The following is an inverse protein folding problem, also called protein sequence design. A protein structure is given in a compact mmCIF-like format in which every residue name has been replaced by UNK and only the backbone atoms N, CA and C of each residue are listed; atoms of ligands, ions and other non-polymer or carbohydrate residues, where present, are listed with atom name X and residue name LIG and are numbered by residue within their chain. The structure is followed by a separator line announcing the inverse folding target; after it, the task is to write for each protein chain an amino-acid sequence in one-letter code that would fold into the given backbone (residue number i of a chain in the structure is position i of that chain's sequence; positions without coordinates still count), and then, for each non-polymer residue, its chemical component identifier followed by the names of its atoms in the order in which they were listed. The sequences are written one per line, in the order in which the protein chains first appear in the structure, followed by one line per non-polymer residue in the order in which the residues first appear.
data_IF_588477043099
#
_entry.id   IF_588477043099
#
_cell.length_a   1.000
_cell.length_b   1.000
_cell.length_c   1.000
_cell.angle_alpha   90.00
_cell.angle_beta   90.00
_cell.angle_gamma   90.00
#
_symmetry.space_group_name_H-M   'P 1'
#
loop_
_entity.id
_entity.type
_entity.pdbx_description
1 polymer ?
#
# COMPACT_ATOMS: atom_id res chain seq x y z
N UNK A 1 -70.61 -86.63 -27.24
CA UNK A 1 -70.91 -85.39 -26.37
C UNK A 1 -69.65 -84.67 -26.77
N UNK A 2 -69.88 -83.39 -26.14
CA UNK A 2 -69.77 -82.27 -26.83
C UNK A 2 -67.90 -81.76 -26.47
N UNK A 3 -67.49 -80.80 -26.56
CA UNK A 3 -65.97 -80.65 -27.78
C UNK A 3 -65.08 -80.30 -27.29
N UNK A 4 -64.04 -80.12 -27.62
CA UNK A 4 -63.05 -78.91 -27.12
C UNK A 4 -62.53 -78.22 -28.66
N UNK A 5 -62.71 -77.41 -28.72
CA UNK A 5 -62.12 -76.35 -30.12
C UNK A 5 -60.69 -75.82 -29.26
N UNK A 6 -59.56 -75.56 -30.37
CA UNK A 6 -58.39 -75.14 -30.50
C UNK A 6 -58.64 -73.33 -30.34
N UNK A 7 -58.29 -72.49 -28.91
CA UNK A 7 -58.32 -71.17 -28.82
C UNK A 7 -57.21 -70.52 -29.70
N UNK A 8 -57.56 -70.11 -30.49
CA UNK A 8 -57.15 -69.12 -31.78
C UNK A 8 -56.89 -67.94 -30.68
N UNK A 9 -55.24 -67.80 -30.54
CA UNK A 9 -55.28 -66.13 -30.08
C UNK A 9 -54.65 -65.23 -30.76
N UNK A 10 -56.11 -64.07 -30.94
CA UNK A 10 -55.92 -62.78 -31.24
C UNK A 10 -54.68 -62.26 -31.04
N UNK A 11 -54.06 -61.70 -31.66
CA UNK A 11 -52.68 -60.71 -31.59
C UNK A 11 -53.66 -58.97 -31.50
N UNK A 12 -52.63 -58.46 -30.45
CA UNK A 12 -53.20 -57.55 -30.40
C UNK A 12 -53.19 -56.69 -31.13
N UNK A 13 -54.08 -56.09 -31.46
CA UNK A 13 -54.33 -54.84 -32.85
C UNK A 13 -53.63 -53.61 -32.54
N UNK A 14 -52.46 -53.82 -33.23
CA UNK A 14 -51.16 -52.25 -33.10
C UNK A 14 -52.19 -51.54 -33.93
N UNK A 15 -53.23 -50.87 -33.30
CA UNK A 15 -53.51 -49.15 -34.19
C UNK A 15 -52.23 -48.40 -34.03
N UNK A 16 -51.40 -48.27 -34.96
CA UNK A 16 -50.73 -47.39 -35.54
C UNK A 16 -51.92 -46.15 -35.83
N UNK A 17 -52.30 -45.44 -34.76
CA UNK A 17 -52.65 -43.93 -34.79
C UNK A 17 -51.49 -43.40 -35.25
N UNK A 18 -51.57 -42.75 -36.53
CA UNK A 18 -50.87 -41.90 -37.81
C UNK A 18 -51.33 -40.47 -36.80
N UNK A 19 -50.52 -39.79 -35.84
CA UNK A 19 -50.56 -38.49 -35.97
C UNK A 19 -50.52 -37.43 -36.75
N UNK A 20 -52.12 -36.88 -36.31
CA UNK A 20 -52.93 -36.72 -37.18
C UNK A 20 -52.26 -35.02 -37.71
N UNK A 21 -52.33 -34.33 -38.61
CA UNK A 21 -52.25 -33.05 -39.26
C UNK A 21 -52.01 -32.02 -37.96
N UNK A 22 -53.31 -31.79 -37.54
CA UNK A 22 -53.58 -31.21 -36.89
C UNK A 22 -52.92 -31.25 -35.09
N UNK A 23 -52.49 -31.90 -34.44
CA UNK A 23 -51.96 -32.78 -33.48
C UNK A 23 -50.17 -32.09 -33.76
N UNK A 24 -49.92 -32.38 -34.72
CA UNK A 24 -48.43 -32.06 -34.99
C UNK A 24 -48.40 -30.30 -35.11
N UNK A 25 -49.60 -29.72 -35.83
CA UNK A 25 -49.25 -28.33 -35.89
C UNK A 25 -49.41 -27.49 -34.13
N UNK A 26 -50.46 -28.00 -33.66
CA UNK A 26 -50.98 -28.14 -31.88
C UNK A 26 -49.76 -27.82 -31.06
N UNK A 27 -48.66 -29.32 -31.46
CA UNK A 27 -47.72 -29.56 -30.44
C UNK A 27 -46.28 -28.40 -31.40
N UNK A 28 -46.34 -27.82 -32.46
CA UNK A 28 -45.56 -26.72 -33.14
C UNK A 28 -46.00 -25.58 -32.38
N UNK A 29 -47.15 -24.93 -32.78
CA UNK A 29 -47.25 -23.72 -31.72
C UNK A 29 -47.24 -24.08 -30.41
N UNK A 30 -47.32 -24.61 -29.56
CA UNK A 30 -47.57 -25.43 -28.19
C UNK A 30 -45.66 -25.08 -27.78
N UNK A 31 -44.37 -26.02 -29.12
CA UNK A 31 -43.08 -25.54 -28.59
C UNK A 31 -42.58 -24.07 -28.96
N UNK A 32 -43.29 -23.15 -29.62
CA UNK A 32 -43.44 -22.00 -30.78
C UNK A 32 -43.08 -20.73 -29.45
N UNK A 33 -44.49 -20.98 -28.60
CA UNK A 33 -45.05 -20.00 -27.80
C UNK A 33 -44.01 -20.74 -26.45
N UNK A 34 -43.42 -21.56 -26.24
CA UNK A 34 -42.74 -21.85 -25.30
C UNK A 34 -40.81 -21.49 -25.37
N UNK A 35 -40.44 -21.67 -26.42
CA UNK A 35 -39.16 -20.99 -27.62
C UNK A 35 -39.34 -19.82 -26.55
N UNK A 36 -40.03 -18.94 -27.17
CA UNK A 36 -40.16 -17.17 -27.17
C UNK A 36 -39.75 -16.73 -26.12
N UNK A 37 -40.42 -17.32 -25.16
CA UNK A 37 -40.56 -16.88 -23.03
C UNK A 37 -39.47 -17.44 -22.76
N UNK A 38 -38.60 -18.47 -23.23
CA UNK A 38 -37.05 -19.13 -22.71
C UNK A 38 -36.05 -18.00 -23.60
N UNK A 39 -36.28 -17.50 -24.32
CA UNK A 39 -35.67 -17.12 -25.41
C UNK A 39 -35.72 -15.71 -24.96
N UNK A 40 -36.32 -15.14 -24.36
CA UNK A 40 -36.64 -13.52 -23.98
C UNK A 40 -35.90 -13.73 -22.11
N UNK A 41 -35.89 -15.14 -21.32
CA UNK A 41 -35.56 -14.90 -20.22
C UNK A 41 -34.22 -15.20 -20.42
N UNK A 42 -33.56 -15.72 -21.56
CA UNK A 42 -31.95 -16.10 -21.46
C UNK A 42 -31.28 -14.90 -22.12
N UNK A 43 -32.02 -13.87 -22.93
CA UNK A 43 -31.58 -12.79 -23.08
C UNK A 43 -31.35 -11.76 -22.13
N UNK A 44 -32.20 -11.50 -20.98
CA UNK A 44 -32.07 -10.70 -20.15
C UNK A 44 -30.60 -11.29 -19.13
N UNK A 45 -31.06 -12.87 -18.86
CA UNK A 45 -29.40 -13.10 -18.56
C UNK A 45 -28.69 -13.09 -18.45
N UNK A 46 -28.29 -13.03 -19.98
CA UNK A 46 -26.81 -12.64 -20.65
C UNK A 46 -26.62 -11.65 -20.89
N UNK A 47 -27.72 -10.59 -20.91
CA UNK A 47 -27.17 -9.40 -20.37
C UNK A 47 -26.68 -8.75 -19.22
N UNK A 48 -27.69 -9.32 -18.18
CA UNK A 48 -27.41 -9.74 -16.24
C UNK A 48 -25.77 -9.98 -16.58
N UNK A 49 -25.46 -10.39 -16.69
CA UNK A 49 -24.10 -11.08 -16.97
C UNK A 49 -22.95 -10.23 -17.39
N UNK A 50 -22.96 -9.94 -18.35
CA UNK A 50 -22.25 -8.84 -19.46
C UNK A 50 -22.47 -7.85 -18.59
N UNK A 51 -22.91 -7.29 -17.85
CA UNK A 51 -22.57 -6.11 -16.84
C UNK A 51 -22.04 -6.13 -15.68
N UNK A 52 -22.52 -7.30 -15.25
CA UNK A 52 -21.78 -7.63 -14.32
C UNK A 52 -20.31 -8.50 -14.04
N UNK A 53 -20.03 -8.84 -15.34
CA UNK A 53 -18.47 -8.97 -16.31
C UNK A 53 -17.90 -7.96 -16.03
N UNK A 54 -18.44 -6.79 -17.10
CA UNK A 54 -17.72 -5.89 -16.97
C UNK A 54 -17.42 -4.96 -16.05
N UNK A 55 -18.34 -4.51 -14.83
CA UNK A 55 -18.38 -4.02 -13.84
C UNK A 55 -16.55 -4.91 -12.52
N UNK A 56 -16.56 -5.96 -12.87
CA UNK A 56 -15.37 -6.51 -12.43
C UNK A 56 -14.16 -6.13 -13.14
N UNK A 57 -14.56 -7.07 -14.37
CA UNK A 57 -13.19 -5.96 -15.46
C UNK A 57 -12.85 -4.81 -14.49
N UNK A 58 -13.62 -3.36 -14.54
CA UNK A 58 -13.09 -2.61 -14.63
C UNK A 58 -12.31 -2.27 -13.04
N UNK A 59 -13.50 -2.81 -12.07
CA UNK A 59 -12.62 -3.12 -10.94
C UNK A 59 -11.16 -3.61 -10.83
N UNK A 60 -10.90 -4.37 -11.31
CA UNK A 60 -9.73 -5.35 -11.99
C UNK A 60 -8.75 -4.31 -12.52
N UNK A 61 -8.76 -3.68 -13.07
CA UNK A 61 -8.05 -2.48 -14.05
C UNK A 61 -7.86 -1.38 -13.44
N UNK A 62 -8.91 -1.17 -12.28
CA UNK A 62 -8.76 0.33 -11.32
C UNK A 62 -7.28 -0.33 -10.32
N UNK A 63 -8.00 -1.57 -9.79
CA UNK A 63 -6.70 -2.11 -8.90
C UNK A 63 -5.78 -2.06 -9.72
N UNK A 64 -5.22 -2.71 -10.76
CA UNK A 64 -3.68 -2.97 -11.40
C UNK A 64 -3.14 -1.56 -11.44
N UNK A 65 -3.93 -0.56 -12.35
CA UNK A 65 -3.47 1.07 -12.33
C UNK A 65 -2.83 1.42 -11.05
N UNK A 66 -3.65 1.57 -9.98
CA UNK A 66 -3.19 1.68 -7.92
C UNK A 66 -1.85 0.77 -7.82
N UNK A 67 -1.32 -0.26 -8.45
CA UNK A 67 -0.32 -1.04 -8.06
C UNK A 67 0.74 -0.81 -8.82
N UNK A 68 0.54 -0.78 -10.21
CA UNK A 68 1.69 -0.33 -11.44
C UNK A 68 1.93 0.57 -11.34
N UNK A 69 1.34 1.94 -11.51
CA UNK A 69 1.75 3.01 -11.32
C UNK A 69 2.77 3.29 -9.94
N UNK A 70 2.79 3.05 -8.77
CA UNK A 70 3.93 3.04 -8.07
C UNK A 70 5.07 1.82 -8.33
N UNK A 71 4.67 0.99 -9.08
CA UNK A 71 5.57 0.07 -9.23
C UNK A 71 6.80 0.26 -10.28
N UNK A 72 5.89 1.29 -11.16
CA UNK A 72 7.00 1.42 -12.48
C UNK A 72 7.30 2.87 -12.22
N UNK A 73 6.85 3.49 -10.51
CA UNK A 73 7.34 4.82 -10.66
C UNK A 73 7.02 5.85 -11.74
N UNK A 74 5.71 5.55 -12.34
CA UNK A 74 5.80 6.57 -13.70
C UNK A 74 4.16 6.71 -13.53
N UNK A 75 3.76 7.78 -14.20
CA UNK A 75 2.09 7.52 -14.61
C UNK A 75 1.90 8.03 -15.87
N UNK A 76 1.59 7.26 -17.11
CA UNK A 76 1.49 7.62 -18.20
C UNK A 76 0.28 8.60 -18.46
N UNK A 77 0.71 9.09 -19.79
CA UNK A 77 -0.34 9.58 -20.58
C UNK A 77 -2.20 9.06 -20.28
N UNK A 78 -3.11 9.52 -20.97
CA UNK A 78 -4.17 8.54 -20.88
C UNK A 78 -4.49 7.92 -21.74
N UNK A 79 -3.43 7.94 -23.13
CA UNK A 79 -3.74 7.26 -24.03
C UNK A 79 -2.91 5.63 -23.49
N UNK A 80 -1.83 5.92 -22.83
CA UNK A 80 -0.81 4.56 -22.50
C UNK A 80 -1.51 4.11 -21.12
N UNK A 81 -2.80 4.37 -20.73
CA UNK A 81 -3.15 3.87 -19.46
C UNK A 81 -3.93 2.13 -19.34
N UNK A 82 -4.69 2.30 -20.83
CA UNK A 82 -4.28 0.97 -21.57
C UNK A 82 -3.36 -0.30 -21.54
N UNK A 83 -2.66 0.09 -22.07
CA UNK A 83 -1.20 -1.16 -22.20
C UNK A 83 -0.58 -1.06 -20.56
N UNK A 84 -1.00 -0.04 -19.82
CA UNK A 84 -0.11 -0.39 -18.28
C UNK A 84 -1.46 -1.06 -17.83
N UNK A 85 -2.42 -1.08 -17.92
CA UNK A 85 -3.47 -1.79 -17.49
C UNK A 85 -3.34 -3.73 -18.55
N UNK A 86 -2.84 -3.54 -19.15
CA UNK A 86 -2.82 -4.90 -19.95
C UNK A 86 -1.78 -5.75 -19.69
N UNK A 87 -0.30 -4.50 -19.18
CA UNK A 87 1.03 -5.26 -19.00
C UNK A 87 0.58 -5.94 -17.39
N UNK A 88 -0.19 -5.17 -16.87
CA UNK A 88 -0.08 -5.32 -15.27
C UNK A 88 -0.88 -7.06 -15.06
N UNK A 89 -2.52 -6.96 -15.94
CA UNK A 89 -3.10 -7.97 -15.85
C UNK A 89 -2.32 -9.26 -16.44
N UNK A 90 -1.67 -8.81 -17.61
CA UNK A 90 -1.32 -10.13 -18.07
C UNK A 90 -2.26 -10.22 -19.50
N UNK A 91 -3.18 -9.66 -19.96
CA UNK A 91 -4.20 -9.12 -21.03
C UNK A 91 -3.53 -8.46 -22.53
N UNK A 92 -4.05 -8.98 -23.24
CA UNK A 92 -4.34 -8.14 -24.53
C UNK A 92 -4.49 -7.21 -24.24
N UNK A 93 -3.56 -5.84 -25.36
CA UNK A 93 -4.00 -4.48 -25.03
C UNK A 93 -5.59 -4.10 -25.66
N UNK A 94 -5.58 -4.97 -26.61
CA UNK A 94 -7.56 -4.67 -27.12
C UNK A 94 -8.14 -5.23 -26.26
N UNK A 95 -8.16 -6.36 -24.95
CA UNK A 95 -8.81 -6.24 -24.18
C UNK A 95 -9.07 -5.38 -22.61
N UNK A 96 -8.05 -4.59 -23.05
CA UNK A 96 -7.59 -3.16 -21.88
C UNK A 96 -8.68 -2.35 -22.62
N UNK A 97 -8.75 -1.94 -23.58
CA UNK A 97 -9.23 -1.22 -24.75
C UNK A 97 -10.72 -1.66 -24.81
N UNK A 98 -11.44 -2.57 -25.01
CA UNK A 98 -12.12 -3.07 -25.34
C UNK A 98 -13.16 -4.04 -24.32
N UNK A 99 -14.64 -3.66 -24.54
CA UNK A 99 -15.60 -4.58 -23.38
C UNK A 99 -15.67 -5.63 -24.84
N UNK A 100 -16.37 -7.10 -24.28
CA UNK A 100 -16.48 -8.37 -24.67
C UNK A 100 -17.19 -8.50 -25.93
N UNK A 101 -18.26 -6.91 -26.15
CA UNK A 101 -18.92 -6.48 -27.25
C UNK A 101 -17.74 -5.71 -28.35
N UNK A 102 -16.87 -5.58 -28.11
CA UNK A 102 -15.82 -4.57 -28.86
C UNK A 102 -16.28 -3.28 -29.02
N UNK A 103 -16.83 -2.48 -27.70
CA UNK A 103 -16.89 -1.08 -27.72
C UNK A 103 -15.67 -0.85 -26.73
N UNK A 104 -15.22 0.17 -27.54
CA UNK A 104 -14.21 1.24 -27.08
C UNK A 104 -14.55 1.53 -25.48
N UNK A 105 -13.25 1.24 -24.57
CA UNK A 105 -13.47 1.86 -23.31
C UNK A 105 -12.57 3.05 -23.08
N UNK A 106 -13.03 4.04 -22.66
CA UNK A 106 -12.02 5.34 -22.20
C UNK A 106 -11.38 5.56 -20.71
N UNK A 107 -10.14 5.75 -20.77
CA UNK A 107 -9.52 6.27 -19.90
C UNK A 107 -9.20 7.37 -19.50
N UNK A 108 -9.81 8.62 -18.62
CA UNK A 108 -9.63 10.11 -18.67
C UNK A 108 -8.71 10.24 -17.19
N UNK A 109 -8.13 11.13 -17.18
CA UNK A 109 -6.97 11.78 -16.48
C UNK A 109 -7.95 12.94 -15.94
N UNK A 110 -7.65 13.53 -14.93
CA UNK A 110 -8.61 14.85 -14.70
C UNK A 110 -7.48 15.91 -15.39
N UNK A 111 -7.97 16.67 -15.69
CA UNK A 111 -7.02 18.10 -16.63
C UNK A 111 -6.80 18.89 -16.09
N UNK A 112 -6.49 19.22 -14.38
CA UNK A 112 -6.67 19.64 -13.30
C UNK A 112 -4.91 18.91 -12.70
N UNK A 113 -4.82 17.88 -13.51
CA UNK A 113 -3.84 17.05 -12.63
C UNK A 113 -2.71 17.93 -12.70
N UNK A 114 -1.79 17.73 -11.92
CA UNK A 114 -0.26 18.50 -11.85
C UNK A 114 0.76 17.58 -10.92
N UNK A 115 1.66 16.98 -11.50
CA UNK A 115 2.55 16.53 -11.23
C UNK A 115 4.09 16.81 -11.89
N UNK A 116 5.14 16.55 -11.25
CA UNK A 116 6.51 16.80 -11.43
C UNK A 116 6.77 17.83 -10.83
N UNK A 117 8.17 18.63 -10.92
CA UNK A 117 8.90 19.70 -10.24
C UNK A 117 8.55 21.14 -10.79
N UNK A 118 7.47 20.99 -11.71
CA UNK A 118 6.58 22.29 -11.96
C UNK A 118 5.48 22.47 -11.72
N UNK A 119 4.47 23.60 -12.00
CA UNK A 119 3.24 23.44 -11.31
C UNK A 119 2.51 23.11 -12.83
N UNK A 120 2.97 23.24 -13.86
CA UNK A 120 2.62 23.04 -15.34
C UNK A 120 2.80 21.63 -16.05
N UNK A 121 3.47 20.97 -14.82
CA UNK A 121 3.60 19.53 -15.75
C UNK A 121 2.55 18.67 -15.28
N UNK A 122 2.10 17.89 -16.12
CA UNK A 122 0.92 16.74 -16.22
C UNK A 122 1.17 15.31 -16.75
N UNK A 123 0.32 14.42 -16.83
CA UNK A 123 0.81 12.97 -17.05
C UNK A 123 0.95 12.70 -18.59
N UNK A 124 2.62 12.68 -19.04
CA UNK A 124 3.39 11.32 -18.47
C UNK A 124 3.95 12.40 -17.63
N UNK A 125 4.16 10.94 -16.31
CA UNK A 125 5.41 11.27 -15.52
C UNK A 125 5.93 10.16 -14.82
N UNK A 126 7.47 10.83 -14.81
CA UNK A 126 7.75 9.67 -14.50
C UNK A 126 9.01 10.22 -13.30
N UNK A 127 9.15 9.48 -11.98
CA UNK A 127 9.93 9.81 -10.75
C UNK A 127 11.13 10.13 -10.66
N UNK A 128 11.36 10.68 -10.64
CA UNK A 128 13.21 11.22 -10.40
C UNK A 128 13.88 11.83 -8.76
N UNK A 129 15.16 11.82 -8.68
CA UNK A 129 15.54 11.85 -7.03
C UNK A 129 14.92 13.36 -6.65
N UNK A 130 14.39 14.06 -7.42
CA UNK A 130 13.60 15.33 -7.12
C UNK A 130 12.27 15.08 -6.88
N UNK A 131 11.58 13.93 -7.13
CA UNK A 131 9.81 13.37 -6.98
C UNK A 131 9.05 14.46 -7.35
N UNK A 132 7.87 14.70 -6.71
CA UNK A 132 7.29 15.28 -7.70
C UNK A 132 6.95 16.67 -6.24
N UNK A 133 6.45 17.87 -6.64
CA UNK A 133 5.76 18.93 -6.13
C UNK A 133 4.16 18.43 -5.37
N UNK A 134 3.36 19.10 -4.23
CA UNK A 134 1.97 18.38 -4.40
C UNK A 134 1.50 17.97 -5.08
N UNK A 135 1.09 16.88 -5.45
CA UNK A 135 0.09 16.50 -6.19
C UNK A 135 -1.22 16.53 -6.09
N UNK A 136 -1.62 17.52 -7.28
CA UNK A 136 -2.77 18.36 -7.57
C UNK A 136 -3.50 17.36 -8.35
N UNK A 137 -4.94 17.24 -7.56
CA UNK A 137 -6.21 16.41 -8.50
C UNK A 137 -5.49 14.82 -9.25
N UNK A 138 -5.02 14.15 -8.55
CA UNK A 138 -4.38 12.96 -8.71
C UNK A 138 -5.52 11.66 -8.53
N UNK A 139 -6.12 12.01 -10.24
CA UNK A 139 -7.22 11.34 -10.21
C UNK A 139 -7.02 11.04 -11.58
N UNK A 140 -8.39 9.73 -11.97
CA UNK A 140 -8.64 9.15 -13.37
C UNK A 140 -9.84 8.33 -13.45
N UNK A 141 -10.12 7.91 -14.51
CA UNK A 141 -11.35 7.23 -14.37
C UNK A 141 -11.29 6.13 -15.55
N UNK A 142 -12.36 4.95 -15.27
CA UNK A 142 -12.18 4.64 -16.81
C UNK A 142 -13.89 4.35 -17.21
N UNK A 143 -14.13 4.53 -18.04
CA UNK A 143 -15.63 4.55 -18.52
C UNK A 143 -15.97 3.42 -19.55
N UNK A 144 -16.65 3.16 -19.50
CA UNK A 144 -16.96 1.58 -20.34
C UNK A 144 -18.51 2.18 -20.67
N UNK A 145 -19.05 1.54 -21.52
CA UNK A 145 -20.45 1.28 -22.41
C UNK A 145 -20.65 -0.44 -22.95
N UNK A 146 -21.51 -0.79 -22.44
CA UNK A 146 -22.15 -2.31 -23.22
C UNK A 146 -22.77 -1.80 -24.67
N UNK A 147 -23.22 -0.53 -24.64
CA UNK A 147 -24.08 -0.34 -25.67
C UNK A 147 -23.60 -0.17 -27.12
N UNK A 148 -22.62 0.87 -26.78
CA UNK A 148 -21.52 1.10 -27.80
C UNK A 148 -20.14 2.05 -27.42
N UNK A 149 -20.00 2.42 -28.18
CA UNK A 149 -18.55 3.24 -28.24
C UNK A 149 -18.35 4.66 -27.68
N UNK A 150 -17.92 4.37 -26.35
CA UNK A 150 -17.73 5.67 -25.59
C UNK A 150 -16.94 6.65 -26.60
N UNK A 151 -17.78 7.92 -26.53
CA UNK A 151 -17.23 8.97 -27.46
C UNK A 151 -15.80 9.77 -26.20
N UNK A 152 -15.07 10.45 -27.34
CA UNK A 152 -14.04 10.68 -27.14
C UNK A 152 -13.64 11.87 -26.32
N UNK A 153 -14.81 13.00 -26.71
CA UNK A 153 -14.92 14.40 -26.08
C UNK A 153 -15.84 14.13 -24.87
N UNK A 154 -15.66 13.36 -24.09
CA UNK A 154 -16.24 13.05 -23.26
C UNK A 154 -15.49 14.34 -21.94
N UNK A 155 -16.54 15.44 -21.05
CA UNK A 155 -16.01 16.09 -20.20
C UNK A 155 -15.97 15.61 -18.90
N UNK A 156 -14.55 15.34 -18.49
CA UNK A 156 -14.12 14.83 -17.36
C UNK A 156 -14.72 15.22 -16.01
N UNK A 157 -15.24 16.39 -15.53
CA UNK A 157 -15.84 16.79 -14.78
C UNK A 157 -17.68 16.47 -14.63
N UNK A 158 -17.91 16.35 -15.84
CA UNK A 158 -19.31 15.75 -15.69
C UNK A 158 -19.50 14.22 -15.84
N UNK A 159 -18.33 13.61 -16.00
CA UNK A 159 -18.42 12.22 -16.02
C UNK A 159 -18.14 11.83 -14.44
N UNK A 160 -17.25 12.78 -13.45
CA UNK A 160 -16.95 12.38 -12.20
C UNK A 160 -18.21 12.85 -11.49
N UNK A 161 -18.34 13.58 -11.73
CA UNK A 161 -19.63 14.04 -10.91
C UNK A 161 -21.14 13.78 -11.29
N UNK A 162 -20.81 12.63 -11.89
CA UNK A 162 -21.76 11.30 -12.31
C UNK A 162 -22.80 10.84 -11.31
N UNK A 163 -24.11 11.45 -10.94
CA UNK A 163 -24.65 9.75 -9.68
C UNK A 163 -24.43 8.33 -10.57
N UNK A 164 -24.03 7.66 -9.49
CA UNK A 164 -24.65 6.14 -10.14
C UNK A 164 -25.24 5.61 -10.55
N UNK A 165 -25.89 5.14 -11.99
CA UNK A 165 -27.02 4.62 -12.59
C UNK A 165 -27.45 5.98 -13.27
N UNK A 166 -26.78 7.04 -13.32
CA UNK A 166 -27.32 7.95 -15.06
C UNK A 166 -26.60 8.43 -15.80
N UNK A 167 -26.38 8.83 -16.90
CA UNK A 167 -25.67 9.06 -18.19
C UNK A 167 -25.12 10.21 -18.45
N UNK A 168 -24.29 10.44 -18.88
CA UNK A 168 -23.77 12.09 -19.52
C UNK A 168 -25.14 12.59 -20.83
N UNK A 169 -25.38 13.64 -20.53
CA UNK A 169 -26.66 14.22 -21.51
C UNK A 169 -26.23 14.18 -23.01
N UNK A 170 -26.77 13.49 -23.82
CA UNK A 170 -26.39 13.14 -25.26
C UNK A 170 -26.40 11.59 -25.40
N UNK A 171 -25.68 11.25 -24.37
CA UNK A 171 -25.70 9.74 -24.23
C UNK A 171 -26.87 8.91 -24.25
N UNK A 172 -27.40 8.43 -25.59
CA UNK A 172 -28.86 8.02 -25.67
C UNK A 172 -28.61 6.28 -25.44
N UNK A 173 -27.85 5.97 -24.21
CA UNK A 173 -27.78 5.00 -23.93
C UNK A 173 -28.77 4.20 -22.59
N UNK A 174 -28.96 2.92 -22.27
CA UNK A 174 -28.98 2.60 -20.78
C UNK A 174 -28.49 2.91 -19.77
N UNK A 175 -29.25 3.70 -18.67
CA UNK A 175 -28.20 3.96 -18.20
C UNK A 175 -27.43 2.57 -16.87
N UNK A 176 -28.33 1.80 -17.51
CA UNK A 176 -27.59 -0.30 -16.65
C UNK A 176 -26.44 -0.09 -17.25
N UNK A 177 -25.88 -0.15 -18.97
CA UNK A 177 -25.00 -0.22 -19.62
C UNK A 177 -24.05 0.38 -19.66
N UNK A 178 -23.98 1.86 -18.64
CA UNK A 178 -22.98 2.98 -18.14
C UNK A 178 -21.88 2.14 -17.33
N UNK A 179 -20.75 2.54 -17.63
CA UNK A 179 -20.17 2.15 -16.09
C UNK A 179 -18.89 3.30 -16.09
N UNK A 180 -19.00 3.59 -14.68
CA UNK A 180 -17.39 4.75 -14.82
C UNK A 180 -17.01 3.78 -12.96
N UNK A 181 -15.80 3.52 -13.24
CA UNK A 181 -15.03 3.43 -12.30
C UNK A 181 -13.93 4.46 -12.13
N UNK A 182 -13.76 5.25 -11.08
CA UNK A 182 -13.23 6.45 -10.64
C UNK A 182 -11.91 5.37 -9.72
N UNK A 183 -10.76 6.21 -10.01
CA UNK A 183 -9.66 5.79 -9.73
C UNK A 183 -9.41 7.23 -9.07
N UNK A 184 -8.52 7.07 -7.68
CA UNK A 184 -8.06 8.33 -6.57
C UNK A 184 -6.88 7.67 -6.44
N UNK A 185 -5.51 8.34 -7.04
CA UNK A 185 -4.25 8.32 -6.84
C UNK A 185 -3.55 9.01 -5.70
N UNK A 186 -4.19 9.90 -5.04
CA UNK A 186 -3.95 10.25 -4.22
C UNK A 186 -2.73 9.62 -2.69
N UNK A 187 -3.66 8.27 -2.50
CA UNK A 187 -3.19 7.42 -1.62
C UNK A 187 -1.42 6.57 -1.92
N UNK A 188 -1.21 7.02 -3.38
CA UNK A 188 0.03 6.27 -3.99
C UNK A 188 0.90 7.00 -3.58
N UNK A 189 0.59 8.59 -3.51
CA UNK A 189 1.84 9.57 -3.48
C UNK A 189 2.04 9.91 -1.64
N UNK A 190 3.28 9.71 -1.03
CA UNK A 190 3.80 10.33 0.21
C UNK A 190 4.97 11.06 -0.03
N UNK A 191 4.63 11.95 1.24
CA UNK A 191 5.22 13.36 1.90
C UNK A 191 6.82 12.90 1.72
N UNK A 192 7.73 13.25 1.38
CA UNK A 192 8.93 13.32 2.16
C UNK A 192 9.50 14.39 2.64
N UNK A 193 9.81 14.76 4.02
CA UNK A 193 10.13 16.44 4.34
C UNK A 193 11.96 15.68 4.91
N UNK A 194 12.86 16.31 4.58
CA UNK A 194 14.33 16.45 4.96
C UNK A 194 13.77 17.56 5.26
N UNK A 195 14.64 17.88 6.91
CA UNK A 195 15.01 19.15 7.20
C UNK A 195 16.60 19.63 7.51
N UNK A 196 17.59 19.83 6.84
CA UNK A 196 18.70 19.96 7.80
C UNK A 196 19.47 21.00 8.44
N UNK A 197 19.24 20.84 9.65
CA UNK A 197 19.50 21.46 10.75
C UNK A 197 20.84 22.10 11.16
N UNK A 198 21.61 21.24 10.48
CA UNK A 198 23.15 21.47 10.84
C UNK A 198 23.67 22.33 10.15
N UNK A 199 24.39 23.60 10.47
CA UNK A 199 25.12 24.51 10.03
C UNK A 199 26.56 24.21 9.05
N UNK A 200 27.22 23.26 9.41
CA UNK A 200 28.57 22.55 8.97
C UNK A 200 28.76 21.73 7.87
N UNK A 201 27.66 21.01 7.97
CA UNK A 201 27.33 19.79 7.08
C UNK A 201 26.36 19.92 6.49
N UNK A 202 26.19 19.09 5.10
CA UNK A 202 25.01 18.89 4.17
C UNK A 202 24.19 17.54 4.59
N UNK A 203 23.23 17.81 4.47
CA UNK A 203 22.29 16.54 4.90
C UNK A 203 22.59 15.59 3.57
N UNK A 204 23.14 14.58 3.09
CA UNK A 204 23.86 13.53 1.61
C UNK A 204 22.70 12.80 2.14
N UNK A 205 21.44 12.07 1.08
CA UNK A 205 20.63 11.76 0.62
C UNK A 205 20.37 11.28 -1.10
N UNK A 206 19.83 9.65 -1.43
CA UNK A 206 19.71 8.97 -2.16
C UNK A 206 18.22 8.80 -2.57
N UNK A 207 17.55 8.49 -3.35
CA UNK A 207 16.53 8.28 -3.30
C UNK A 207 15.95 7.07 -4.56
N UNK A 208 15.66 5.70 -4.33
CA UNK A 208 15.73 4.83 -5.83
C UNK A 208 16.90 4.48 -6.48
N UNK A 209 18.11 4.57 -5.53
CA UNK A 209 19.09 4.31 -6.36
C UNK A 209 19.65 5.46 -7.12
N UNK A 210 19.43 6.69 -7.57
CA UNK A 210 19.57 7.63 -8.02
C UNK A 210 20.68 8.30 -7.04
N UNK A 211 21.82 8.87 -8.01
CA UNK A 211 23.08 9.24 -7.63
C UNK A 211 22.50 10.79 -6.27
N UNK A 212 23.96 10.63 -5.48
CA UNK A 212 23.66 11.73 -3.92
C UNK A 212 22.67 12.65 -4.60
N UNK A 213 22.17 13.13 -3.75
CA UNK A 213 21.36 14.50 -3.33
C UNK A 213 22.21 15.08 -2.22
N UNK A 214 22.17 16.29 -2.31
CA UNK A 214 21.90 17.40 -0.67
C UNK A 214 20.97 18.02 -0.35
N UNK A 215 20.46 18.48 1.27
CA UNK A 215 20.01 19.45 1.38
C UNK A 215 21.17 20.40 2.04
N UNK A 216 21.12 21.47 1.58
CA UNK A 216 21.95 22.88 2.19
C UNK A 216 21.70 23.02 3.35
N UNK A 217 23.18 23.34 4.33
CA UNK A 217 23.18 23.90 5.17
C UNK A 217 21.82 25.06 5.78
N UNK A 218 20.91 24.63 7.15
CA UNK A 218 20.02 25.35 7.61
C UNK A 218 18.66 25.27 6.36
N UNK A 219 18.56 24.58 5.36
CA UNK A 219 17.75 24.35 4.82
C UNK A 219 16.37 23.22 4.68
N UNK A 220 15.60 23.52 4.43
CA UNK A 220 14.46 22.25 4.27
C UNK A 220 14.35 21.87 3.09
N UNK A 221 14.18 20.23 2.73
CA UNK A 221 13.44 20.00 0.86
C UNK A 221 12.59 19.17 1.52
N UNK A 222 11.43 19.24 0.53
CA UNK A 222 9.85 18.66 0.34
C UNK A 222 9.66 18.18 -1.08
N UNK A 223 9.20 16.76 -1.10
CA UNK A 223 8.87 16.44 -2.60
C UNK A 223 7.95 15.31 -1.69
N UNK A 224 7.29 14.41 -2.67
CA UNK A 224 6.32 13.98 -2.56
C UNK A 224 7.06 12.41 -3.71
N UNK A 225 6.56 11.60 -3.31
CA UNK A 225 6.93 10.41 -4.00
C UNK A 225 5.98 9.03 -3.94
N UNK A 226 6.45 8.05 -5.02
CA UNK A 226 5.38 6.98 -5.25
C UNK A 226 5.53 6.33 -3.87
N UNK A 227 4.56 5.66 -3.30
CA UNK A 227 4.17 4.30 -2.47
C UNK A 227 5.62 3.61 -2.79
N UNK A 228 6.25 2.86 -1.86
CA UNK A 228 7.42 2.13 -2.07
C UNK A 228 8.77 2.37 -2.58
N UNK A 229 8.92 3.71 -2.10
CA UNK A 229 10.09 4.26 -2.79
C UNK A 229 11.57 4.40 -2.01
N UNK A 230 12.41 3.80 -2.50
CA UNK A 230 13.66 4.06 -1.38
C UNK A 230 14.14 5.16 -1.31
N UNK A 231 14.20 5.71 0.13
CA UNK A 231 15.67 6.62 0.55
C UNK A 231 16.39 5.93 1.03
N UNK A 232 17.05 6.25 0.49
CA UNK A 232 18.62 5.94 1.39
C UNK A 232 19.71 7.35 1.95
N UNK A 233 19.72 7.35 3.27
CA UNK A 233 20.32 8.41 3.84
C UNK A 233 21.94 7.97 3.96
N UNK A 234 22.82 9.18 3.61
CA UNK A 234 24.57 8.79 3.88
C UNK A 234 24.69 9.79 6.08
N UNK A 235 25.81 9.24 5.90
CA UNK A 235 26.51 10.23 6.77
C UNK A 235 27.22 11.67 5.59
N UNK A 236 27.50 12.71 6.61
CA UNK A 236 27.97 13.71 5.87
C UNK A 236 29.57 13.28 5.12
N UNK A 237 30.48 12.24 5.70
CA UNK A 237 31.23 11.92 5.21
C UNK A 237 31.12 10.98 3.70
N UNK A 238 29.62 10.74 3.25
CA UNK A 238 29.10 9.80 2.40
C UNK A 238 29.01 8.22 2.56
N UNK A 239 29.50 7.86 3.51
CA UNK A 239 28.82 6.34 3.71
C UNK A 239 27.36 6.40 4.28
N UNK A 240 27.08 5.24 4.07
CA UNK A 240 25.54 4.67 4.16
C UNK A 240 25.44 4.52 5.82
N UNK A 241 24.07 5.39 5.92
CA UNK A 241 23.76 5.36 7.44
C UNK A 241 22.75 4.47 7.41
N UNK A 242 21.43 5.40 6.44
CA UNK A 242 20.08 4.18 6.67
C UNK A 242 20.01 3.96 5.25
N UNK A 243 18.67 3.02 4.55
CA UNK A 243 17.88 3.04 3.93
C UNK A 243 16.65 2.72 4.35
N UNK A 244 15.53 3.29 4.03
CA UNK A 244 13.90 2.89 4.05
C UNK A 244 13.13 3.17 3.22
N UNK A 245 11.66 2.17 3.43
CA UNK A 245 11.08 2.41 2.08
C UNK A 245 10.20 3.80 2.41
N UNK A 246 9.41 4.32 1.54
CA UNK A 246 8.55 5.38 2.03
C UNK A 246 7.02 4.61 1.67
N UNK A 247 6.74 4.51 3.13
CA UNK A 247 5.23 4.00 3.10
C UNK A 247 4.02 4.73 3.28
N UNK A 248 4.37 5.84 3.89
CA UNK A 248 3.87 6.74 4.76
C UNK A 248 4.87 7.88 4.55
N UNK A 249 3.97 8.92 4.61
CA UNK A 249 4.54 10.38 4.88
C UNK A 249 5.55 10.77 6.15
N UNK A 250 6.90 10.83 5.39
CA UNK A 250 7.75 10.64 6.68
C UNK A 250 8.79 12.02 6.75
N UNK A 251 9.29 12.20 7.90
CA UNK A 251 10.15 13.68 8.12
C UNK A 251 11.42 12.66 8.61
N UNK A 252 12.61 13.17 8.40
CA UNK A 252 14.22 13.20 8.55
C UNK A 252 14.50 14.65 9.21
N UNK A 253 15.57 14.23 9.97
CA UNK A 253 16.13 16.11 10.67
C UNK A 253 17.76 15.37 10.39
N UNK A 254 18.68 16.15 9.69
CA UNK A 254 19.67 15.98 9.59
C UNK A 254 20.63 16.93 10.84
N UNK A 255 21.37 16.71 11.63
CA UNK A 255 21.96 17.10 12.69
C UNK A 255 23.23 16.81 12.72
N UNK A 256 24.46 17.46 13.13
CA UNK A 256 25.66 16.65 13.83
C UNK A 256 26.21 15.97 12.76
N UNK A 257 25.89 15.97 11.25
CA UNK A 257 26.50 15.19 10.05
C UNK A 257 25.91 14.00 9.94
N UNK A 258 24.55 13.67 10.55
CA UNK A 258 23.88 12.66 10.93
C UNK A 258 22.19 12.41 10.35
N UNK A 259 21.82 11.95 10.29
CA UNK A 259 19.81 11.75 9.55
C UNK A 259 19.33 10.96 11.09
N UNK A 260 18.52 11.80 11.40
CA UNK A 260 18.04 11.43 12.75
C UNK A 260 15.94 11.46 12.49
N UNK A 261 15.11 10.50 12.52
CA UNK A 261 13.40 10.74 12.37
C UNK A 261 12.93 12.12 13.35
N UNK A 262 13.99 12.29 14.77
CA UNK A 262 13.32 13.46 15.79
C UNK A 262 14.32 14.51 15.88
N UNK A 263 14.34 15.34 15.92
CA UNK A 263 14.70 16.49 16.38
C UNK A 263 15.93 16.17 17.65
N UNK A 264 17.15 16.09 17.74
CA UNK A 264 17.39 15.45 18.67
C UNK A 264 17.86 16.95 19.74
N UNK A 265 17.80 18.06 19.49
CA UNK A 265 17.99 19.71 19.93
C UNK A 265 16.74 20.73 18.84
N UNK A 266 15.94 20.44 19.66
CA UNK A 266 15.31 21.99 20.29
C UNK A 266 16.39 22.80 20.68
N UNK A 267 17.29 23.92 21.17
CA UNK A 267 18.55 24.44 21.61
C UNK A 267 19.34 23.74 22.37
N UNK A 268 19.70 23.07 22.23
CA UNK A 268 20.82 22.47 23.80
C UNK A 268 20.10 22.79 24.49
N UNK A 269 19.49 21.83 25.73
CA UNK A 269 20.12 22.11 26.67
C UNK A 269 21.21 20.81 26.43
N UNK A 270 22.20 21.31 26.77
CA UNK A 270 23.93 20.19 26.45
C UNK A 270 23.31 18.47 26.74
N UNK A 271 23.59 17.58 26.18
CA UNK A 271 23.13 16.45 26.38
C UNK A 271 23.55 16.24 27.98
N UNK A 272 22.38 15.57 28.58
CA UNK A 272 22.73 15.86 30.31
C UNK A 272 24.15 15.31 30.25
N UNK A 273 25.12 15.61 31.36
CA UNK A 273 26.65 15.34 31.01
C UNK A 273 27.28 14.35 30.75
N UNK A 274 26.22 13.42 31.74
CA UNK A 274 26.23 11.88 31.14
C UNK A 274 26.12 11.81 29.67
N UNK A 275 25.10 11.71 29.13
CA UNK A 275 25.16 11.17 27.27
C UNK A 275 26.34 11.68 26.91
N UNK A 276 27.25 12.72 26.96
CA UNK A 276 28.51 12.93 26.61
C UNK A 276 29.36 12.66 27.24
N UNK A 277 29.09 11.74 28.46
CA UNK A 277 30.45 11.38 29.14
C UNK A 277 30.10 9.73 28.50
N UNK A 278 29.10 8.79 28.38
CA UNK A 278 28.92 7.85 27.30
C UNK A 278 29.49 7.83 26.02
N UNK A 279 29.52 8.93 25.37
CA UNK A 279 29.84 9.13 24.21
C UNK A 279 31.06 9.42 23.93
N UNK A 280 31.62 9.95 24.76
CA UNK A 280 33.06 10.21 25.12
C UNK A 280 34.00 9.18 25.53
N UNK A 281 33.59 8.00 26.34
CA UNK A 281 34.08 7.17 26.79
C UNK A 281 33.48 5.91 25.78
N UNK A 282 32.60 5.68 25.03
CA UNK A 282 32.74 4.57 24.03
C UNK A 282 34.12 4.90 22.42
N UNK A 283 33.74 6.26 22.22
CA UNK A 283 34.71 6.68 21.38
C UNK A 283 36.69 7.08 21.82
N UNK A 284 36.83 6.49 22.96
CA UNK A 284 38.32 6.26 23.93
C UNK A 284 38.60 5.20 23.20
N UNK A 285 39.80 5.14 22.89
CA UNK A 285 40.58 3.92 22.43
C UNK A 285 40.64 2.72 23.11
N UNK A 286 40.24 1.50 22.80
CA UNK A 286 40.38 0.41 24.06
C UNK A 286 41.31 0.18 24.42
N UNK A 287 41.09 -0.73 26.27
CA UNK A 287 42.29 -0.73 26.50
C UNK A 287 43.12 -2.11 25.87
N UNK A 288 44.01 -1.78 25.49
CA UNK A 288 45.70 -2.57 25.16
C UNK A 288 45.04 -4.42 25.51
N UNK A 289 44.59 -4.70 26.67
CA UNK A 289 44.12 -6.22 27.00
C UNK A 289 43.11 -6.59 28.07
N UNK A 290 42.03 -6.00 27.97
CA UNK A 290 40.66 -6.53 27.99
C UNK A 290 40.84 -7.80 29.10
N UNK A 291 40.23 -7.85 30.57
CA UNK A 291 40.01 -9.78 30.61
C UNK A 291 38.43 -10.28 30.54
N UNK A 292 39.08 -11.23 30.02
CA UNK A 292 37.29 -12.08 29.97
C UNK A 292 36.47 -11.62 28.80
N UNK A 293 37.05 -10.65 27.89
CA UNK A 293 36.29 -10.15 26.84
C UNK A 293 35.66 -8.95 27.30
N UNK A 294 35.81 -8.32 28.43
CA UNK A 294 35.70 -6.89 29.05
C UNK A 294 35.53 -5.59 27.83
N UNK A 295 34.39 -5.18 27.82
CA UNK A 295 34.38 -4.00 26.63
C UNK A 295 33.32 -2.80 26.69
N UNK A 296 33.90 -1.79 26.65
CA UNK A 296 33.74 -0.38 26.85
C UNK A 296 31.84 -0.29 26.78
N UNK A 297 31.09 -1.14 25.78
CA UNK A 297 29.67 -1.05 25.64
C UNK A 297 29.13 -2.20 27.24
N UNK A 298 29.70 -3.31 27.41
CA UNK A 298 29.54 -3.80 28.66
C UNK A 298 29.53 -3.13 29.77
N UNK A 299 30.05 -2.41 29.99
CA UNK A 299 30.21 -1.49 30.91
C UNK A 299 29.50 -0.27 31.08
N UNK A 300 28.43 0.10 30.28
CA UNK A 300 27.57 1.08 30.10
C UNK A 300 26.50 0.45 29.93
N UNK A 301 26.44 -1.01 29.77
CA UNK A 301 24.98 -1.51 30.11
C UNK A 301 24.95 -1.83 30.90
N UNK A 302 25.68 -2.39 31.95
CA UNK A 302 25.67 -2.88 33.38
C UNK A 302 25.42 -1.27 34.23
N UNK A 303 26.25 -0.30 34.08
CA UNK A 303 25.60 1.36 34.59
C UNK A 303 24.39 1.34 34.36
N UNK A 304 24.00 0.95 32.87
CA UNK A 304 22.48 1.45 32.91
C UNK A 304 21.53 0.56 33.43
N UNK A 305 21.76 -0.76 33.75
CA UNK A 305 20.99 -1.86 34.55
C UNK A 305 21.23 -1.51 36.43
N UNK A 306 22.28 -1.02 36.27
CA UNK A 306 22.52 -0.40 37.74
C UNK A 306 21.90 0.83 38.21
N UNK A 307 21.41 2.06 37.07
CA UNK A 307 20.83 2.75 37.28
C UNK A 307 19.07 2.36 37.62
N UNK A 308 19.04 1.75 36.62
CA UNK A 308 17.54 1.47 36.79
C UNK A 308 16.99 0.91 38.06
N UNK A 309 17.95 -0.10 38.40
CA UNK A 309 17.72 -1.08 39.39
C UNK A 309 17.59 0.22 40.61
N UNK A 310 18.63 0.90 40.95
CA UNK A 310 18.78 1.96 41.84
C UNK A 310 17.25 2.70 42.12
N UNK A 311 16.61 2.83 40.80
CA UNK A 311 15.61 3.83 40.76
C UNK A 311 14.41 3.34 41.37
N UNK A 312 14.29 1.91 41.00
CA UNK A 312 13.41 1.11 41.85
C UNK A 312 13.36 1.32 42.69
N UNK A 313 14.70 0.58 43.67
CA UNK A 313 14.78 0.21 44.57
C UNK A 313 14.41 1.18 45.93
N UNK A 314 15.11 3.17 45.12
CA UNK A 314 14.69 4.71 45.35
C UNK A 314 13.63 5.02 45.61
N UNK A 315 12.54 4.34 44.36
CA UNK A 315 11.20 4.65 44.21
C UNK A 315 10.02 3.88 44.58
N UNK A 316 10.29 2.32 45.21
CA UNK A 316 9.62 2.05 45.28
C UNK A 316 9.19 1.41 44.05
N UNK A 317 8.73 -0.16 44.27
CA UNK A 317 8.19 -0.42 42.90
C UNK A 317 6.52 -0.09 42.25
N UNK A 318 7.08 0.47 40.47
CA UNK A 318 5.66 0.67 39.83
C UNK A 318 4.51 0.03 40.33
N UNK A 319 3.67 0.76 40.41
CA UNK A 319 1.89 -0.08 40.68
C UNK A 319 1.35 -1.07 39.96
N UNK A 320 2.07 -1.77 38.91
CA UNK A 320 1.75 -2.97 38.10
C UNK A 320 2.66 -4.31 38.86
N UNK A 321 3.65 -4.29 39.92
CA UNK A 321 4.06 -5.05 40.36
C UNK A 321 3.99 -5.22 41.96
N UNK A 322 3.89 -5.89 42.58
CA UNK A 322 3.60 -6.25 44.16
C UNK A 322 4.18 -4.92 45.15
N UNK A 323 3.66 -4.13 45.48
CA UNK A 323 4.04 -2.86 46.20
C UNK A 323 5.15 -3.13 47.33
N UNK A 324 6.43 -3.16 47.43
CA UNK A 324 7.38 -3.18 48.57
C UNK A 324 7.03 -2.06 49.26
N UNK A 325 6.60 -1.96 50.35
CA UNK A 325 6.02 -1.20 51.05
C UNK A 325 7.46 0.30 51.96
N UNK A 326 8.77 -0.43 51.50
CA UNK A 326 10.09 0.03 51.42
C UNK A 326 10.86 0.16 50.51
N UNK A 327 10.80 1.51 50.21
CA UNK A 327 12.65 1.75 49.41
C UNK A 327 13.15 2.54 49.99
N UNK A 328 14.01 2.44 49.44
CA UNK A 328 15.45 3.82 49.84
C UNK A 328 15.78 3.64 51.24
N UNK A 329 15.55 2.25 52.06
CA UNK A 329 16.32 2.22 53.32
C UNK A 329 17.27 1.23 53.15
N UNK A 330 18.79 1.39 53.63
CA UNK A 330 19.57 1.03 53.64
C UNK A 330 20.20 -0.29 54.96
N UNK A 331 19.01 -0.25 55.82
CA UNK A 331 18.36 -1.19 56.99
C UNK A 331 17.74 -2.10 56.69
N UNK A 332 16.72 -2.66 55.82
CA UNK A 332 16.38 -3.97 55.25
C UNK A 332 17.01 -4.41 54.48
N UNK A 333 18.04 -4.86 54.21
CA UNK A 333 19.18 -5.71 53.64
C UNK A 333 18.21 -7.18 52.77
N UNK A 334 17.07 -7.35 52.88
CA UNK A 334 16.24 -8.35 53.04
C UNK A 334 15.74 -8.25 51.49
N UNK A 335 15.25 -6.81 51.48
CA UNK A 335 14.18 -6.58 50.30
C UNK A 335 14.91 -7.08 49.46
N UNK A 336 14.50 -7.90 48.42
CA UNK A 336 14.75 -8.71 46.87
C UNK A 336 15.35 -6.97 46.34
N UNK A 337 14.57 -5.77 45.45
CA UNK A 337 15.60 -5.09 45.11
C UNK A 337 16.98 -4.27 45.36
N UNK A 338 16.61 -4.33 46.83
CA UNK A 338 18.20 -4.28 47.31
C UNK A 338 19.20 -5.24 47.16
N UNK A 339 18.92 -6.55 46.99
CA UNK A 339 19.26 -7.51 46.70
C UNK A 339 20.36 -7.56 45.14
N UNK A 340 18.98 -7.34 44.10
CA UNK A 340 19.43 -7.10 42.95
C UNK A 340 20.67 -5.74 42.57
N UNK A 341 20.17 -4.68 43.25
CA UNK A 341 21.11 -3.76 42.92
C UNK A 341 22.43 -3.62 43.86
N UNK A 342 23.09 -4.77 44.64
CA UNK A 342 24.18 -5.01 45.00
C UNK A 342 24.96 -5.68 44.38
N UNK A 343 23.79 -6.82 43.31
CA UNK A 343 24.27 -7.68 42.70
C UNK A 343 24.96 -6.78 41.52
N UNK A 344 23.88 -5.93 40.81
CA UNK A 344 24.38 -4.98 39.80
C UNK A 344 25.41 -4.33 40.15
N UNK A 345 25.73 -3.48 40.95
CA UNK A 345 27.04 -2.99 41.89
C UNK A 345 28.41 -4.21 41.38
N UNK A 346 28.31 -5.18 42.25
CA UNK A 346 29.16 -6.13 42.05
C UNK A 346 29.74 -6.25 40.72
N UNK A 347 27.94 -6.43 39.84
CA UNK A 347 28.87 -6.62 38.64
C UNK A 347 29.14 -5.17 37.63
N UNK A 348 29.06 -4.53 37.31
CA UNK A 348 29.48 -2.99 37.24
C UNK A 348 30.86 -2.59 37.65
N UNK A 349 31.64 -3.29 38.66
CA UNK A 349 32.79 -3.23 39.57
C UNK A 349 33.60 -4.21 38.58
N UNK A 350 33.45 -5.41 38.54
CA UNK A 350 33.92 -6.44 38.10
C UNK A 350 33.96 -6.17 36.66
N UNK A 351 32.97 -5.70 35.83
CA UNK A 351 33.69 -5.39 34.30
C UNK A 351 33.97 -4.13 34.55
N UNK A 352 34.08 -3.32 35.01
CA UNK A 352 35.36 -2.04 34.77
C UNK A 352 36.77 -2.67 35.42
N UNK A 353 37.18 -3.17 36.46
CA UNK A 353 37.94 -3.68 36.78
C UNK A 353 38.65 -4.93 35.45
N UNK A 354 37.69 -5.82 35.28
CA UNK A 354 37.89 -6.40 33.90
C UNK A 354 38.29 -5.67 32.32
N UNK A 355 37.77 -4.73 32.31
CA UNK A 355 38.41 -3.35 31.45
C UNK A 355 39.85 -2.66 31.52
N UNK A 356 39.95 -2.39 32.92
CA UNK A 356 41.35 -1.80 32.87
C UNK A 356 42.33 -2.27 33.60
N UNK A 357 42.35 -3.55 34.05
CA UNK A 357 43.78 -4.21 34.25
C UNK A 357 43.68 -5.92 33.79
#
# INVERSE_FOLDING_TARGET
MLPTEPRCRTAPDERCGGFTLLEILGVLAVIAILGVFVAQSAIVRMRDEARRSEHLSLVNMSQALRDAVPRQRGLPAAVGLSDLVALELQIPPDRAEETPQGHRRRFLLDPALRLGTNINLTAPYTQSAAGSLQPVSPRGMIVSCLARDVPSDLNFDTVWDLAKGTVPAGMNVDAEDFFVQRLDLRGVFHRLILNNVDRDHVGLYAIDGFGHQWVEVGTRREAWFFHGTTVTLYYANGDLQAREVLMEDTSYVHEHGQWGRQVIYGGRPAAGSFGELVEAFLNAPPPSDPKFGANQQAVIDEFYEYMWTYAIWAMGSPPAVAQFEKGGTTSDTQVPPFRILNDCDARMAAFTNNLID
#
